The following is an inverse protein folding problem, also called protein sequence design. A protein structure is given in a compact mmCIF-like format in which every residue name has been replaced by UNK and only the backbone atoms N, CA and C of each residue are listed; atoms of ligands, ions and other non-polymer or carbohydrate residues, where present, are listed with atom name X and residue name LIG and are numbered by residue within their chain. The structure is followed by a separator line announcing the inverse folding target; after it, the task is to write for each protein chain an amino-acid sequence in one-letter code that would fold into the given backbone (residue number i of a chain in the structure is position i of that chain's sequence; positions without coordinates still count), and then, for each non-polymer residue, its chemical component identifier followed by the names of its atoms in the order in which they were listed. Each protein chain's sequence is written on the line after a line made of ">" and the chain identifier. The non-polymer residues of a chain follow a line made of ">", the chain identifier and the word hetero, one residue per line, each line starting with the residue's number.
data_IF_415096982142
#
_entry.id   IF_415096982142
#
_cell.length_a   1.000
_cell.length_b   1.000
_cell.length_c   1.000
_cell.angle_alpha   90.00
_cell.angle_beta   90.00
_cell.angle_gamma   90.00
#
_symmetry.space_group_name_H-M   'P 1'
#
loop_
_entity.id
_entity.type
_entity.pdbx_description
1 polymer ?
#
# COMPACT_ATOMS: atom_id res chain seq x y z
N UNK A 1 -9.81 5.18 -14.43
CA UNK A 1 -10.04 6.35 -13.68
C UNK A 1 -9.05 5.94 -12.38
N UNK A 2 -8.71 7.14 -12.29
CA UNK A 2 -7.59 6.76 -11.03
C UNK A 2 -7.90 6.87 -9.76
N UNK A 3 -8.28 5.69 -8.97
CA UNK A 3 -9.10 5.90 -7.58
C UNK A 3 -7.94 5.74 -6.92
N UNK A 4 -7.53 6.38 -5.50
CA UNK A 4 -6.98 6.11 -4.44
C UNK A 4 -7.40 4.82 -3.99
N UNK A 5 -6.82 3.56 -3.38
CA UNK A 5 -6.94 2.28 -2.64
C UNK A 5 -7.93 3.07 -1.38
N UNK A 6 -8.54 2.17 -0.60
CA UNK A 6 -9.27 3.02 0.31
C UNK A 6 -7.89 3.32 1.79
N UNK A 7 -7.46 2.04 1.63
CA UNK A 7 -6.44 2.51 2.78
C UNK A 7 -5.27 3.76 2.79
N UNK A 8 -5.61 4.34 1.71
CA UNK A 8 -4.83 5.73 1.74
C UNK A 8 -5.79 6.93 1.76
N UNK A 9 -7.41 6.80 1.96
CA UNK A 9 -7.52 7.94 2.65
C UNK A 9 -7.99 7.36 3.86
N UNK A 10 -7.23 6.59 4.69
CA UNK A 10 -7.57 6.41 6.15
C UNK A 10 -6.72 7.02 6.83
N UNK A 11 -7.15 7.43 8.05
CA UNK A 11 -6.08 8.03 8.80
C UNK A 11 -4.93 7.21 9.34
N UNK A 12 -4.74 6.26 9.12
CA UNK A 12 -3.62 5.34 9.93
C UNK A 12 -2.67 5.47 8.55
N UNK A 13 -2.89 6.29 7.66
CA UNK A 13 -2.03 5.60 6.38
C UNK A 13 -1.06 6.62 6.00
N UNK A 14 -0.08 6.28 6.46
CA UNK A 14 1.09 7.26 6.63
C UNK A 14 1.91 7.07 5.53
N UNK A 15 1.85 8.10 4.72
CA UNK A 15 2.44 8.35 3.05
C UNK A 15 3.89 8.62 2.99
N UNK A 16 5.12 8.34 3.42
CA UNK A 16 6.34 8.23 4.23
C UNK A 16 7.23 8.43 2.52
N UNK A 17 8.03 9.19 2.23
CA UNK A 17 9.21 8.68 1.22
C UNK A 17 9.83 8.06 1.09
N UNK A 18 9.06 6.58 0.35
CA UNK A 18 10.35 5.52 0.05
C UNK A 18 9.81 4.48 1.11
N UNK A 19 8.83 4.56 1.64
CA UNK A 19 9.00 3.90 3.19
C UNK A 19 6.99 4.37 3.68
N UNK A 20 6.04 3.97 2.43
CA UNK A 20 4.60 4.01 3.35
C UNK A 20 4.50 2.61 4.00
N UNK A 21 3.59 3.34 5.25
CA UNK A 21 3.35 2.15 5.89
C UNK A 21 1.64 2.78 6.81
N UNK A 22 1.48 2.15 8.28
CA UNK A 22 0.07 2.28 8.23
C UNK A 22 0.40 2.86 9.63
N UNK A 23 -0.22 3.20 10.62
CA UNK A 23 -0.26 3.35 11.75
C UNK A 23 -0.86 2.54 13.06
N UNK A 24 -0.41 1.92 14.24
CA UNK A 24 -0.93 1.14 15.17
C UNK A 24 -2.46 1.23 15.00
N UNK A 25 -3.02 -0.05 15.15
CA UNK A 25 -4.76 0.18 15.55
C UNK A 25 -5.31 0.46 14.20
N UNK A 26 -4.54 -0.07 13.64
CA UNK A 26 -5.16 -0.12 11.83
C UNK A 26 -6.32 -0.86 11.65
N UNK A 27 -7.54 -0.56 11.38
CA UNK A 27 -8.56 -2.10 11.09
C UNK A 27 -7.69 -3.30 9.82
N UNK A 28 -7.98 -4.29 10.25
CA UNK A 28 -7.83 -5.45 9.87
C UNK A 28 -7.74 -5.67 7.87
N UNK A 29 -9.01 -5.03 7.86
CA UNK A 29 -9.33 -4.41 6.31
C UNK A 29 -8.58 -3.67 5.82
N UNK A 30 -8.05 -2.39 6.40
CA UNK A 30 -7.31 -1.61 6.06
C UNK A 30 -5.19 -2.56 5.64
N UNK A 31 -4.96 -3.41 6.39
CA UNK A 31 -4.16 -3.86 6.97
C UNK A 31 -4.09 -4.80 5.52
N UNK A 32 -5.22 -5.58 5.42
CA UNK A 32 -4.88 -6.25 4.09
C UNK A 32 -4.95 -5.61 2.90
N UNK A 33 -5.76 -4.49 2.76
CA UNK A 33 -5.31 -3.97 1.78
C UNK A 33 -4.22 -3.17 1.24
N UNK A 34 -3.27 -2.47 2.55
CA UNK A 34 -2.22 -2.17 2.15
C UNK A 34 -1.13 -2.99 2.01
N UNK A 35 -1.16 -4.39 2.36
CA UNK A 35 -0.47 -5.40 2.09
C UNK A 35 -0.53 -5.69 0.97
N UNK A 36 -1.65 -6.08 0.08
CA UNK A 36 -1.87 -6.38 -1.08
C UNK A 36 -1.51 -5.25 -2.23
N UNK A 37 -1.47 -4.03 -1.89
CA UNK A 37 -1.50 -3.27 -2.65
C UNK A 37 0.28 -2.91 -2.99
N UNK A 38 1.05 -3.12 -1.84
CA UNK A 38 2.26 -3.36 -1.44
C UNK A 38 2.85 -4.15 -2.54
N UNK A 39 2.28 -5.54 -1.88
CA UNK A 39 2.88 -6.87 -2.61
C UNK A 39 2.39 -6.57 -4.10
N UNK A 40 1.65 -6.09 -5.12
CA UNK A 40 1.35 -5.97 -6.05
C UNK A 40 2.34 -5.20 -6.83
N UNK A 41 2.45 -3.95 -5.91
CA UNK A 41 3.85 -2.86 -6.44
C UNK A 41 4.73 -3.32 -6.50
N UNK A 42 4.92 -4.63 -6.06
CA UNK A 42 7.08 -4.33 -5.75
C UNK A 42 6.96 -6.29 -6.65
N UNK A 43 5.96 -6.82 -6.99
CA UNK A 43 6.07 -7.69 -7.72
C UNK A 43 6.37 -7.16 -9.32
N UNK A 44 5.51 -5.94 -9.60
CA UNK A 44 5.05 -5.65 -11.12
C UNK A 44 7.13 -5.01 -11.23
N UNK A 45 6.86 -4.40 -9.80
CA UNK A 45 9.02 -3.98 -10.71
C UNK A 45 9.23 -4.68 -10.30
N UNK A 46 9.25 -5.56 -9.50
CA UNK A 46 10.57 -6.84 -10.00
C UNK A 46 10.32 -7.20 -11.65
N UNK A 47 9.52 -7.82 -11.82
CA UNK A 47 8.99 -8.30 -13.33
C UNK A 47 9.53 -7.41 -14.27
N UNK A 48 9.41 -5.66 -14.24
CA UNK A 48 9.81 -5.10 -15.17
C UNK A 48 11.88 -4.98 -14.65
N UNK A 49 11.59 -4.85 -13.76
CA UNK A 49 13.80 -5.18 -13.39
C UNK A 49 14.36 -5.68 -14.03
N UNK A 50 13.69 -7.46 -14.03
CA UNK A 50 14.36 -8.33 -14.19
C UNK A 50 14.36 -8.82 -15.50
N UNK A 51 13.04 -8.75 -16.63
CA UNK A 51 12.74 -9.35 -17.62
C UNK A 51 13.88 -9.04 -18.83
#
# INVERSE_FOLDING_TARGET
>A
MDQMPKFAESPYFVPEMGNWHLKEGAPQEIIDEFNEYMKQSEQNERDGVYS
#
